data_IF_522662354943
#
_entry.id   IF_522662354943
#
_cell.length_a   1.000
_cell.length_b   1.000
_cell.length_c   1.000
_cell.angle_alpha   90.00
_cell.angle_beta   90.00
_cell.angle_gamma   90.00
#
_symmetry.space_group_name_H-M   'P 1'
#
loop_
_entity.id
_entity.type
_entity.pdbx_description
1 polymer ?
#
# COMPACT_ATOMS: atom_id res chain seq x y z
N UNK A 1 32.36 19.54 23.27
CA UNK A 1 31.11 20.46 22.43
C UNK A 1 31.06 19.49 21.49
N UNK A 2 29.58 18.57 21.66
CA UNK A 2 28.85 17.79 20.97
C UNK A 2 27.86 17.97 19.86
N UNK A 3 28.64 18.32 18.48
CA UNK A 3 28.19 18.57 17.26
C UNK A 3 27.08 17.68 17.47
N UNK A 4 25.30 18.04 17.53
CA UNK A 4 24.35 17.86 17.43
C UNK A 4 24.56 17.53 15.78
N UNK A 5 24.42 16.42 14.92
CA UNK A 5 24.56 16.13 13.50
C UNK A 5 22.80 16.11 13.36
N UNK A 6 22.15 17.42 13.89
CA UNK A 6 20.98 17.35 12.87
C UNK A 6 21.47 17.32 11.70
N UNK A 7 20.52 16.61 10.90
CA UNK A 7 19.99 16.23 8.86
C UNK A 7 19.60 17.93 9.02
N UNK A 8 20.55 18.55 7.65
CA UNK A 8 20.20 19.85 7.21
C UNK A 8 19.00 19.96 6.72
N UNK A 9 18.02 21.18 7.18
CA UNK A 9 16.36 21.40 7.34
C UNK A 9 16.52 21.45 5.50
N UNK A 10 17.66 21.98 4.49
CA UNK A 10 17.39 21.80 3.14
C UNK A 10 17.29 20.28 3.14
N UNK A 11 17.84 18.76 3.50
CA UNK A 11 17.12 17.47 2.88
C UNK A 11 15.89 17.72 2.45
N UNK A 12 15.15 18.00 4.24
CA UNK A 12 13.44 17.58 4.39
C UNK A 12 12.75 18.43 3.47
N UNK A 13 13.41 19.76 3.25
CA UNK A 13 12.66 20.68 1.43
C UNK A 13 12.75 20.15 0.46
N UNK A 14 14.18 19.22 0.45
CA UNK A 14 13.99 18.64 -0.91
C UNK A 14 13.25 17.65 -1.40
N UNK A 15 13.29 16.53 -0.47
CA UNK A 15 12.49 15.73 -0.10
C UNK A 15 10.96 15.74 -0.11
N UNK A 16 10.42 17.04 0.09
CA UNK A 16 9.46 17.69 0.46
C UNK A 16 8.93 18.38 -1.10
N UNK A 17 9.62 18.93 -1.74
CA UNK A 17 9.16 19.11 -2.94
C UNK A 17 8.79 17.83 -3.84
N UNK A 18 10.05 16.65 -4.04
CA UNK A 18 9.73 15.52 -4.39
C UNK A 18 8.42 15.11 -4.35
N UNK A 19 8.22 15.09 -2.96
CA UNK A 19 6.30 14.31 -2.78
C UNK A 19 5.29 15.34 -3.50
N UNK A 20 5.67 16.77 -3.19
CA UNK A 20 4.90 17.33 -4.05
C UNK A 20 4.60 17.24 -5.82
N UNK A 21 5.63 17.02 -6.22
CA UNK A 21 5.74 16.98 -7.57
C UNK A 21 5.30 15.40 -7.55
N UNK A 22 5.46 14.66 -6.63
CA UNK A 22 4.28 13.00 -6.67
C UNK A 22 3.16 13.18 -6.44
N UNK A 23 2.54 14.31 -5.92
CA UNK A 23 1.40 14.45 -5.92
C UNK A 23 0.82 14.80 -6.80
N UNK A 24 1.31 16.25 -7.37
CA UNK A 24 0.70 16.66 -8.14
C UNK A 24 0.95 15.41 -9.61
N UNK A 25 1.58 14.69 -10.04
CA UNK A 25 1.72 13.52 -10.83
C UNK A 25 1.12 12.46 -10.63
N UNK A 26 0.49 12.20 -9.23
CA UNK A 26 -0.67 10.98 -9.21
C UNK A 26 -2.14 11.88 -9.76
N UNK A 27 -2.07 13.54 -9.00
CA UNK A 27 -3.36 14.21 -9.60
C UNK A 27 -3.45 13.83 -10.62
N UNK A 28 -2.41 14.42 -11.97
CA UNK A 28 -2.32 14.53 -13.33
C UNK A 28 -2.69 13.21 -13.78
N UNK A 29 -2.47 11.84 -13.42
CA UNK A 29 -2.54 10.37 -14.23
C UNK A 29 -4.19 10.54 -13.48
N UNK A 30 -4.33 10.49 -12.35
CA UNK A 30 -6.14 10.71 -12.26
C UNK A 30 -6.96 11.23 -13.27
N UNK A 31 -6.18 12.41 -14.28
CA UNK A 31 -7.38 12.90 -14.97
C UNK A 31 -6.71 12.11 -16.45
N UNK A 32 -6.04 11.47 -16.44
CA UNK A 32 -5.95 10.35 -18.07
C UNK A 32 -6.24 9.18 -17.63
N UNK A 33 -7.39 9.38 -18.85
CA UNK A 33 -7.79 7.65 -18.51
C UNK A 33 -6.96 6.95 -19.06
N UNK A 34 -6.20 5.91 -18.45
CA UNK A 34 -5.44 5.06 -19.41
C UNK A 34 -6.06 3.21 -18.86
N UNK A 35 -7.30 3.62 -18.60
CA UNK A 35 -7.99 2.17 -18.89
C UNK A 35 -7.88 1.43 -17.69
N UNK A 36 -7.57 -0.05 -18.08
CA UNK A 36 -7.36 -1.03 -16.85
C UNK A 36 -5.59 -0.83 -16.09
N UNK A 37 -4.73 0.17 -16.80
CA UNK A 37 -3.69 0.36 -16.00
C UNK A 37 -3.61 1.91 -14.99
N UNK A 38 -4.53 1.98 -15.06
CA UNK A 38 -4.99 3.40 -13.99
C UNK A 38 -4.65 3.25 -12.61
N UNK A 39 -4.99 2.33 -12.14
CA UNK A 39 -4.95 1.69 -10.89
C UNK A 39 -3.51 1.49 -10.69
N UNK A 40 -2.97 0.13 -11.01
CA UNK A 40 -1.01 -0.61 -11.36
C UNK A 40 -0.28 0.92 -11.13
N UNK A 41 -0.88 1.91 -12.38
CA UNK A 41 0.14 3.13 -12.33
C UNK A 41 0.18 4.03 -10.96
N UNK A 42 -1.43 4.39 -10.69
CA UNK A 42 -1.42 4.74 -9.43
C UNK A 42 -0.75 4.04 -8.41
N UNK A 43 -0.90 2.88 -8.25
CA UNK A 43 -0.17 2.37 -6.67
C UNK A 43 1.30 2.35 -7.15
N UNK A 44 2.00 2.49 -8.22
CA UNK A 44 3.35 2.47 -8.46
C UNK A 44 3.86 3.86 -8.02
N UNK A 45 3.17 4.52 -8.21
CA UNK A 45 3.71 6.26 -8.02
C UNK A 45 3.27 6.75 -6.18
N UNK A 46 2.29 5.92 -5.73
CA UNK A 46 1.86 6.05 -4.11
C UNK A 46 2.94 5.14 -3.68
N UNK A 47 3.18 4.08 -3.76
CA UNK A 47 4.74 3.15 -3.50
C UNK A 47 5.86 3.99 -3.70
N UNK A 48 6.30 4.39 -4.61
CA UNK A 48 7.40 5.46 -5.00
C UNK A 48 7.42 6.93 -3.56
N UNK A 49 6.20 7.38 -3.52
CA UNK A 49 5.98 8.02 -2.39
C UNK A 49 6.10 7.43 -1.06
N UNK A 50 5.19 6.76 -0.78
CA UNK A 50 5.78 6.32 0.73
C UNK A 50 6.77 5.84 1.32
N UNK A 51 7.61 5.06 0.24
CA UNK A 51 9.17 5.20 0.60
C UNK A 51 9.96 6.02 0.53
N UNK A 52 9.97 7.23 -0.17
CA UNK A 52 10.63 8.55 -0.07
C UNK A 52 10.03 8.89 1.51
N UNK A 53 8.54 9.25 2.05
CA UNK A 53 8.39 9.30 3.28
C UNK A 53 9.12 8.22 4.42
N UNK A 54 9.30 7.01 4.60
CA UNK A 54 9.64 6.07 5.53
C UNK A 54 11.29 6.54 5.50
N UNK A 55 11.83 6.39 4.42
CA UNK A 55 13.13 6.68 4.37
C UNK A 55 13.95 8.40 4.70
N UNK A 56 13.05 9.04 4.89
CA UNK A 56 13.65 10.16 4.93
C UNK A 56 12.41 10.97 6.35
N UNK A 57 11.25 10.78 6.11
CA UNK A 57 10.26 11.88 7.10
C UNK A 57 10.31 11.21 8.52
N UNK A 58 10.39 9.32 8.43
CA UNK A 58 9.84 8.26 9.32
C UNK A 58 11.83 8.36 9.93
N UNK A 59 12.75 8.66 9.02
CA UNK A 59 13.89 9.03 9.62
C UNK A 59 14.60 7.46 9.76
N UNK A 60 14.10 6.64 8.77
CA UNK A 60 14.77 4.91 9.03
C UNK A 60 15.98 4.91 8.56
N UNK A 61 16.36 5.67 7.42
CA UNK A 61 17.63 5.48 6.70
C UNK A 61 18.87 6.03 7.55
N UNK A 62 18.17 7.20 8.89
CA UNK A 62 19.39 7.50 10.13
C UNK A 62 19.27 6.27 11.37
N UNK A 63 17.87 5.90 11.42
CA UNK A 63 17.81 5.39 12.87
C UNK A 63 18.90 3.85 12.75
N UNK A 64 18.86 3.23 14.02
CA UNK A 64 18.84 2.47 13.99
C UNK A 64 19.04 1.06 13.57
N UNK A 65 19.85 0.00 13.61
CA UNK A 65 19.49 -1.74 12.93
C UNK A 65 17.63 -1.95 13.26
N UNK A 66 18.01 -1.91 15.00
CA UNK A 66 16.55 -2.13 15.47
C UNK A 66 15.56 -0.97 14.70
N UNK A 67 15.82 0.08 14.33
CA UNK A 67 14.49 0.86 13.92
C UNK A 67 14.08 -0.26 12.25
N UNK A 68 15.19 -0.59 11.55
CA UNK A 68 14.79 -1.16 10.41
C UNK A 68 14.62 -2.44 10.07
N UNK A 69 14.89 -3.22 11.32
CA UNK A 69 14.07 -4.53 11.55
C UNK A 69 12.93 -4.35 11.98
N UNK A 70 12.07 -3.36 12.76
CA UNK A 70 10.62 -3.20 12.90
C UNK A 70 10.16 -2.65 11.96
N UNK A 71 10.80 -1.66 10.50
CA UNK A 71 10.43 -1.47 9.80
C UNK A 71 10.24 -2.27 8.54
N UNK A 72 11.16 -3.36 8.32
CA UNK A 72 11.15 -4.18 7.55
C UNK A 72 10.17 -5.50 7.92
N UNK A 73 10.33 -5.73 9.08
CA UNK A 73 9.11 -6.64 10.00
C UNK A 73 7.75 -6.49 9.70
N UNK A 74 7.24 -4.65 9.69
CA UNK A 74 5.75 -3.85 9.86
C UNK A 74 5.62 -4.15 8.19
N UNK A 75 6.33 -4.29 7.45
CA UNK A 75 6.43 -4.05 6.18
C UNK A 75 5.92 -5.51 5.03
N UNK A 76 7.11 -6.48 6.16
CA UNK A 76 6.69 -8.03 5.83
C UNK A 76 5.35 -8.32 6.28
N UNK A 77 4.91 -8.06 7.18
CA UNK A 77 3.21 -8.23 8.32
C UNK A 77 2.33 -7.98 7.07
N UNK A 78 2.39 -6.36 6.19
CA UNK A 78 1.61 -6.19 5.68
C UNK A 78 1.23 -6.66 4.26
N UNK A 79 2.28 -7.04 3.45
CA UNK A 79 2.82 -8.13 2.29
C UNK A 79 1.72 -9.61 3.18
N UNK A 80 1.86 -10.06 3.76
CA UNK A 80 1.42 -11.23 4.14
C UNK A 80 -0.18 -10.87 4.16
N UNK A 81 -0.98 -9.77 4.82
CA UNK A 81 -1.84 -9.71 5.27
C UNK A 81 -2.66 -9.59 3.92
N UNK A 82 -2.10 -8.89 2.61
CA UNK A 82 -2.75 -8.47 1.67
C UNK A 82 -2.92 -9.53 0.43
N UNK A 83 -1.59 -10.46 0.54
CA UNK A 83 -1.81 -11.69 -0.08
C UNK A 83 -3.13 -12.67 -0.13
N UNK A 84 -3.00 -12.62 1.55
CA UNK A 84 -4.02 -13.65 1.92
C UNK A 84 -5.62 -13.22 2.07
N UNK A 85 -5.46 -11.27 2.12
CA UNK A 85 -6.92 -10.88 1.95
C UNK A 85 -6.99 -11.03 0.22
N UNK A 86 -6.07 -11.16 -0.47
CA UNK A 86 -6.13 -11.32 -1.87
C UNK A 86 -6.77 -12.79 -2.79
N UNK A 87 -5.75 -13.40 -1.80
CA UNK A 87 -6.60 -14.93 -1.94
C UNK A 87 -7.58 -15.47 -1.69
N UNK A 88 -8.20 -14.61 -0.23
CA UNK A 88 -9.45 -15.30 0.17
C UNK A 88 -10.72 -14.11 -0.77
N UNK A 89 -10.57 -13.22 -1.56
CA UNK A 89 -11.03 -13.10 -2.45
C UNK A 89 -11.18 -13.75 -3.12
N UNK A 90 -9.93 -14.09 -4.38
CA UNK A 90 -9.64 -14.91 -5.30
C UNK A 90 -10.60 -15.94 -5.32
N UNK A 91 -10.69 -16.84 -3.86
CA UNK A 91 -11.39 -18.00 -3.94
C UNK A 91 -12.67 -18.42 -3.51
N UNK A 92 -13.37 -16.77 -2.94
CA UNK A 92 -14.90 -16.65 -2.28
C UNK A 92 -15.94 -17.70 -3.73
N UNK A 93 -15.71 -17.04 -5.21
CA UNK A 93 -16.22 -17.38 -6.23
C UNK A 93 -16.57 -19.00 -6.29
N UNK A 94 -15.32 -19.94 -5.70
CA UNK A 94 -15.07 -21.03 -6.22
C UNK A 94 -15.75 -22.05 -5.60
N UNK A 95 -16.73 -22.41 -4.72
CA UNK A 95 -17.82 -22.53 -4.27
C UNK A 95 -18.92 -22.32 -4.87
N UNK A 96 -19.61 -22.84 -5.97
CA UNK A 96 -21.10 -22.05 -6.81
C UNK A 96 -21.71 -22.27 -5.83
N UNK A 97 -22.72 -20.73 -5.48
CA UNK A 97 -23.54 -20.51 -5.10
C UNK A 97 -24.42 -21.58 -4.82
N UNK A 98 -25.12 -22.17 -3.92
CA UNK A 98 -26.01 -23.55 -3.72
C UNK A 98 -27.51 -22.54 -4.66
N UNK A 99 -27.95 -22.85 -5.70
CA UNK A 99 -29.18 -22.50 -6.13
C UNK A 99 -30.50 -22.59 -5.49
N UNK A 100 -31.41 -21.82 -5.21
CA UNK A 100 -32.90 -21.73 -4.44
C UNK A 100 -33.48 -23.21 -4.01
N UNK A 101 -33.01 -24.09 -4.96
CA UNK A 101 -33.49 -25.26 -5.32
C UNK A 101 -33.42 -26.11 -3.56
N UNK A 102 -32.54 -25.97 -2.59
CA UNK A 102 -32.88 -26.65 -1.37
C UNK A 102 -33.53 -25.61 -0.60
N UNK A 103 -33.65 -24.73 -0.55
CA UNK A 103 -35.08 -23.82 -0.25
C UNK A 103 -36.59 -24.48 -0.71
N UNK A 104 -36.72 -25.05 -2.13
CA UNK A 104 -37.94 -25.46 -2.51
C UNK A 104 -37.84 -27.08 -2.45
N UNK A 105 -36.67 -27.71 -1.90
CA UNK A 105 -36.74 -28.90 -1.69
C UNK A 105 -37.01 -29.38 -0.27
N UNK A 106 -37.10 -28.40 0.78
CA UNK A 106 -37.72 -28.49 2.10
C UNK A 106 -39.00 -28.38 1.78
N UNK A 107 -39.86 -28.01 1.09
CA UNK A 107 -40.98 -27.39 1.22
C UNK A 107 -42.06 -29.04 0.52
N UNK A 108 -41.72 -30.18 0.36
CA UNK A 108 -42.01 -31.14 0.09
C UNK A 108 -43.28 -31.50 1.11
N UNK A 109 -43.84 -32.55 1.59
CA UNK A 109 -45.11 -32.56 1.75
C UNK A 109 -44.72 -34.03 3.01
N UNK A 110 -43.63 -33.38 3.97
CA UNK A 110 -43.13 -34.45 4.95
C UNK A 110 -42.50 -32.78 5.95
#
# INVERSE_FOLDING_TARGET
MSDHHIVPLRIYLLIFAALMLGTALTVAAAYVDMGPLNTPIALVIAVFKATLVVLFFMHVRYGSRLVWLFAGGGFLWLVILLVFTLSDYLSRGWLGQPTIEFLEQGNGPF
#
